data_IF_183480581809
#
_entry.id   IF_183480581809
#
_cell.length_a   1.000
_cell.length_b   1.000
_cell.length_c   1.000
_cell.angle_alpha   90.00
_cell.angle_beta   90.00
_cell.angle_gamma   90.00
#
_symmetry.space_group_name_H-M   'P 1'
#
loop_
_entity.id
_entity.type
_entity.pdbx_description
1 polymer ?
#
# COMPACT_ATOMS: atom_id res chain seq x y z
N UNK A 1 27.45 17.42 -16.63
CA UNK A 1 26.61 16.58 -16.07
C UNK A 1 24.84 17.08 -16.23
N UNK A 2 24.58 16.01 -17.06
CA UNK A 2 23.00 15.98 -17.20
C UNK A 2 22.45 15.53 -15.78
N UNK A 3 21.97 16.31 -14.86
CA UNK A 3 20.92 15.90 -13.68
C UNK A 3 19.30 16.20 -14.50
N UNK A 4 19.38 15.17 -14.79
CA UNK A 4 17.80 14.78 -15.07
C UNK A 4 17.16 15.37 -13.54
N UNK A 5 16.31 16.34 -13.64
CA UNK A 5 15.71 16.86 -12.50
C UNK A 5 14.89 16.47 -11.93
N UNK A 6 13.64 15.60 -12.53
CA UNK A 6 12.61 14.41 -12.50
C UNK A 6 13.12 13.39 -11.81
N UNK A 7 14.39 13.17 -11.75
CA UNK A 7 14.52 11.79 -11.45
C UNK A 7 14.97 11.91 -9.56
N UNK A 8 15.22 13.05 -9.43
CA UNK A 8 16.14 13.71 -8.33
C UNK A 8 14.60 13.73 -6.78
N UNK A 9 13.63 14.46 -7.77
CA UNK A 9 12.10 14.76 -6.61
C UNK A 9 12.11 13.23 -6.28
N UNK A 10 11.48 12.21 -7.06
CA UNK A 10 10.63 10.41 -6.90
C UNK A 10 11.99 10.16 -5.80
N UNK A 11 13.40 10.50 -6.46
CA UNK A 11 14.64 9.59 -5.06
C UNK A 11 14.20 10.06 -4.01
N UNK A 12 13.94 11.32 -3.65
CA UNK A 12 14.45 12.13 -2.67
C UNK A 12 13.02 11.49 -1.83
N UNK A 13 11.55 11.56 -2.51
CA UNK A 13 10.78 11.14 -2.06
C UNK A 13 10.65 9.64 -1.59
N UNK A 14 11.30 8.37 -1.99
CA UNK A 14 11.46 7.21 -1.36
C UNK A 14 12.71 7.59 -0.24
N UNK A 15 13.76 8.41 -0.44
CA UNK A 15 14.85 8.14 0.95
C UNK A 15 13.86 8.75 1.86
N UNK A 16 13.17 10.17 2.33
CA UNK A 16 12.00 10.63 2.77
C UNK A 16 11.46 9.84 3.86
N UNK A 17 10.54 9.01 2.97
CA UNK A 17 9.65 8.21 3.28
C UNK A 17 10.49 6.88 3.81
N UNK A 18 11.80 6.44 3.69
CA UNK A 18 12.42 5.25 3.75
C UNK A 18 12.79 5.28 5.56
N UNK A 19 13.54 6.89 5.30
CA UNK A 19 14.29 7.17 6.59
C UNK A 19 12.73 7.05 7.69
N UNK A 20 11.89 8.00 7.81
CA UNK A 20 10.49 7.92 8.28
C UNK A 20 10.64 6.69 9.03
N UNK A 21 9.69 5.17 7.76
CA UNK A 21 9.25 4.43 8.46
C UNK A 21 10.06 3.56 9.29
N UNK A 22 11.67 3.67 8.66
CA UNK A 22 12.84 3.15 9.72
C UNK A 22 12.85 3.43 11.25
N UNK A 23 12.47 4.84 10.95
CA UNK A 23 12.74 5.11 12.47
C UNK A 23 11.00 4.81 13.26
N UNK A 24 9.99 5.57 12.91
CA UNK A 24 9.31 4.27 13.20
C UNK A 24 8.93 3.02 13.87
N UNK A 25 9.76 2.16 13.09
CA UNK A 25 9.90 0.95 13.19
C UNK A 25 10.53 0.35 14.40
N UNK A 26 11.76 1.48 14.62
CA UNK A 26 13.01 1.65 15.57
C UNK A 26 11.91 2.04 17.10
N UNK A 27 11.45 2.90 17.25
CA UNK A 27 10.70 3.33 18.58
C UNK A 27 10.01 2.07 18.65
N UNK A 28 9.31 1.26 17.52
CA UNK A 28 8.43 0.17 18.05
C UNK A 28 7.13 0.31 17.65
N UNK A 29 6.66 1.76 17.35
CA UNK A 29 5.17 2.08 17.17
C UNK A 29 4.78 1.26 15.82
N UNK A 30 5.67 0.86 15.24
CA UNK A 30 4.98 0.59 13.78
C UNK A 30 5.62 -1.32 13.92
N UNK A 31 5.47 -1.80 13.38
CA UNK A 31 5.66 -3.42 13.20
C UNK A 31 5.45 -3.61 11.84
N UNK A 32 6.88 -4.19 10.87
CA UNK A 32 6.36 -4.34 9.26
C UNK A 32 6.26 -5.86 9.43
N UNK A 33 5.28 -6.65 9.06
CA UNK A 33 4.91 -7.67 8.53
C UNK A 33 4.51 -7.93 7.04
N UNK A 34 4.85 -8.97 5.77
CA UNK A 34 4.87 -9.22 4.88
C UNK A 34 3.17 -10.22 4.79
N UNK A 35 2.27 -9.59 3.80
CA UNK A 35 1.39 -9.82 3.94
C UNK A 35 1.03 -9.98 1.79
N UNK A 36 0.25 -11.63 1.61
CA UNK A 36 0.40 -12.06 0.48
C UNK A 36 -0.50 -11.28 -0.40
N UNK A 37 -0.17 -11.05 -1.72
CA UNK A 37 -0.90 -10.39 -2.57
C UNK A 37 -2.00 -10.66 -2.78
N UNK A 38 -2.64 -11.74 -2.19
CA UNK A 38 -3.76 -12.53 -2.21
C UNK A 38 -4.96 -12.39 -1.08
N UNK A 39 -4.48 -11.93 -0.08
CA UNK A 39 -5.05 -11.58 1.47
C UNK A 39 -5.12 -10.16 1.43
N UNK A 40 -3.71 -9.37 0.91
CA UNK A 40 -3.55 -7.45 1.00
C UNK A 40 -4.96 -6.68 0.82
N UNK A 41 -5.60 -6.56 2.11
CA UNK A 41 -7.23 -6.32 1.43
C UNK A 41 -7.13 -4.27 1.59
N UNK A 42 -5.95 -3.86 1.59
CA UNK A 42 -5.50 -2.76 1.13
C UNK A 42 -5.50 -2.30 -0.20
N UNK A 43 -5.46 -3.27 -1.28
CA UNK A 43 -5.93 -3.26 -2.86
C UNK A 43 -6.60 -2.84 -2.98
N UNK A 44 -7.84 -3.28 -2.47
CA UNK A 44 -9.04 -2.34 -2.75
C UNK A 44 -9.27 -0.81 -3.12
N UNK A 45 -8.64 -0.25 -2.12
CA UNK A 45 -8.36 1.09 -1.94
C UNK A 45 -7.62 1.51 -2.50
N UNK A 46 -6.09 0.90 -2.95
CA UNK A 46 -4.91 1.60 -3.58
C UNK A 46 -5.03 1.10 -4.89
N UNK A 47 -5.75 -0.02 -5.99
CA UNK A 47 -5.47 -0.58 -6.95
C UNK A 47 -6.67 -0.22 -7.41
N UNK A 48 -7.06 -0.41 -8.67
CA UNK A 48 -8.36 -0.85 -10.17
C UNK A 48 -8.29 -2.37 -10.30
N UNK A 49 -9.35 -2.96 -9.55
CA UNK A 49 -9.07 -4.72 -9.55
C UNK A 49 -10.22 -5.01 -10.25
N UNK A 50 -9.46 -6.34 -10.30
CA UNK A 50 -10.75 -6.82 -11.70
C UNK A 50 -11.70 -7.88 -10.69
N UNK A 51 -12.80 -7.96 -11.63
CA UNK A 51 -14.33 -7.69 -11.38
C UNK A 51 -14.25 -8.69 -10.06
N UNK A 52 -13.54 -9.91 -10.45
CA UNK A 52 -13.41 -11.12 -9.08
C UNK A 52 -12.98 -10.78 -7.90
N UNK A 53 -11.79 -10.48 -8.12
CA UNK A 53 -10.64 -10.24 -7.33
C UNK A 53 -11.27 -8.59 -5.92
N UNK A 54 -11.92 -8.14 -6.91
CA UNK A 54 -12.45 -7.32 -6.37
C UNK A 54 -13.71 -7.18 -5.34
N UNK A 55 -14.67 -8.38 -5.83
CA UNK A 55 -15.60 -9.10 -4.98
C UNK A 55 -15.14 -10.09 -4.19
N UNK A 56 -14.01 -10.59 -4.12
CA UNK A 56 -13.22 -11.71 -3.23
C UNK A 56 -12.66 -11.01 -1.86
N UNK A 57 -12.15 -9.45 -2.19
CA UNK A 57 -11.72 -8.86 -1.05
C UNK A 57 -12.84 -8.21 -0.27
N UNK A 58 -13.83 -7.58 -0.73
CA UNK A 58 -14.72 -6.90 -0.39
C UNK A 58 -15.65 -7.67 0.50
N UNK A 59 -15.86 -9.18 -0.14
CA UNK A 59 -16.73 -10.07 1.27
C UNK A 59 -15.66 -10.08 2.16
N UNK A 60 -14.13 -10.30 1.71
CA UNK A 60 -13.35 -10.06 3.20
C UNK A 60 -13.08 -9.35 3.83
N UNK A 61 -13.77 -7.76 3.54
CA UNK A 61 -13.73 -6.53 4.22
C UNK A 61 -15.43 -6.57 4.66
N UNK A 62 -15.82 -7.73 4.67
CA UNK A 62 -17.69 -7.53 5.29
C UNK A 62 -18.44 -6.82 4.43
N UNK A 63 -18.07 -6.09 3.54
CA UNK A 63 -19.02 -5.20 2.77
C UNK A 63 -20.00 -6.45 1.63
N UNK A 64 -21.18 -6.69 2.17
CA UNK A 64 -22.13 -7.42 1.61
C UNK A 64 -23.13 -6.40 0.63
N UNK A 65 -23.08 -7.26 -0.34
CA UNK A 65 -24.53 -6.11 -0.92
C UNK A 65 -26.19 -6.58 -0.36
N UNK A 66 -26.63 -5.18 -0.03
CA UNK A 66 -27.84 -5.24 0.79
C UNK A 66 -28.62 -6.28 -0.18
N UNK A 67 -29.07 -7.20 0.11
CA UNK A 67 -29.91 -8.24 -0.36
C UNK A 67 -31.72 -7.68 0.35
N UNK A 68 -32.42 -6.89 -0.47
CA UNK A 68 -33.74 -6.59 -0.64
C UNK A 68 -34.63 -7.18 -0.31
#
# INVERSE_FOLDING_TARGET
>A
MTKNPVNHGRANHIDIKYHHIRDEVKRGEVIVENCETATMLADILTKGLAGPRHKDLTAALGVHACSH
#
